data_IF_275574845647
#
_entry.id   IF_275574845647
#
_cell.length_a   1.000
_cell.length_b   1.000
_cell.length_c   1.000
_cell.angle_alpha   90.00
_cell.angle_beta   90.00
_cell.angle_gamma   90.00
#
_symmetry.space_group_name_H-M   'P 1'
#
loop_
_entity.id
_entity.type
_entity.pdbx_description
1 polymer ?
#
# COMPACT_ATOMS: atom_id res chain seq x y z
N UNK A 1 -4.50 15.04 -9.51
CA UNK A 1 -3.31 14.17 -9.56
C UNK A 1 -4.13 12.81 -9.84
N UNK A 2 -3.46 12.06 -11.25
CA UNK A 2 -3.50 10.72 -11.18
C UNK A 2 -2.82 9.69 -10.26
N UNK A 3 -3.37 8.82 -9.83
CA UNK A 3 -2.99 8.10 -9.06
C UNK A 3 -1.97 7.04 -9.67
N UNK A 4 -0.79 6.67 -9.76
CA UNK A 4 -0.13 5.88 -10.07
C UNK A 4 0.61 4.48 -9.60
N UNK A 5 -0.48 3.51 -9.69
CA UNK A 5 0.35 2.06 -8.77
C UNK A 5 1.47 1.70 -9.46
N UNK A 6 2.44 1.40 -7.91
CA UNK A 6 3.65 1.12 -8.89
C UNK A 6 3.95 -0.44 -8.29
N UNK A 7 4.02 -1.28 -9.20
CA UNK A 7 4.93 -2.37 -9.66
C UNK A 7 5.63 -2.77 -8.95
N UNK A 8 5.68 -4.30 -8.33
CA UNK A 8 6.71 -5.05 -7.39
C UNK A 8 7.88 -4.76 -7.92
N UNK A 9 7.76 -4.92 -9.43
CA UNK A 9 9.18 -5.63 -10.03
C UNK A 9 10.00 -4.03 -10.03
N UNK A 10 9.07 -2.93 -10.46
CA UNK A 10 9.46 -1.22 -10.11
C UNK A 10 9.95 -0.91 -9.14
N UNK A 11 9.42 -1.13 -7.83
CA UNK A 11 9.41 -1.29 -6.02
C UNK A 11 11.03 -1.74 -6.30
N UNK A 12 11.53 -3.26 -6.37
CA UNK A 12 12.97 -3.83 -6.63
C UNK A 12 13.80 -3.26 -7.19
N UNK A 13 13.61 -2.70 -8.31
CA UNK A 13 14.29 -2.48 -9.02
C UNK A 13 14.56 -0.86 -8.62
N UNK A 14 13.94 0.16 -8.19
CA UNK A 14 14.16 1.32 -7.04
C UNK A 14 15.09 0.96 -5.66
N UNK A 15 14.65 0.29 -4.88
CA UNK A 15 15.31 -0.75 -3.80
C UNK A 15 17.13 -0.91 -4.57
N UNK A 16 16.71 -1.78 -5.81
CA UNK A 16 18.08 -1.67 -6.34
C UNK A 16 19.12 -0.86 -7.06
N UNK A 17 18.89 0.18 -6.76
CA UNK A 17 19.24 1.64 -7.45
C UNK A 17 19.24 1.79 -8.78
N UNK A 18 18.00 1.25 -9.40
CA UNK A 18 18.48 1.26 -10.99
C UNK A 18 18.11 2.43 -11.11
N UNK A 19 18.89 3.09 -11.73
CA UNK A 19 18.83 4.52 -12.61
C UNK A 19 17.19 4.87 -13.31
N UNK A 20 16.73 4.03 -13.94
CA UNK A 20 15.34 4.38 -14.52
C UNK A 20 14.46 4.81 -13.64
N UNK A 21 14.27 3.74 -12.70
CA UNK A 21 13.13 3.30 -11.62
C UNK A 21 13.57 4.67 -10.51
N UNK A 22 14.52 4.89 -10.53
CA UNK A 22 14.72 5.97 -9.15
C UNK A 22 14.14 7.15 -10.23
N UNK A 23 14.56 7.54 -11.44
CA UNK A 23 14.12 8.88 -12.09
C UNK A 23 12.44 8.85 -12.24
N UNK A 24 12.25 7.70 -12.46
CA UNK A 24 10.31 7.77 -12.10
C UNK A 24 9.65 7.07 -11.35
N UNK A 25 10.02 6.88 -9.91
CA UNK A 25 9.73 6.88 -8.74
C UNK A 25 9.84 8.12 -8.31
N UNK A 26 11.18 9.07 -7.96
CA UNK A 26 11.14 10.27 -7.85
C UNK A 26 10.67 11.39 -8.11
N UNK A 27 9.92 11.10 -9.52
CA UNK A 27 9.15 12.28 -10.39
C UNK A 27 7.99 11.66 -9.75
N UNK A 28 7.50 10.55 -9.73
CA UNK A 28 5.54 9.78 -8.59
C UNK A 28 5.69 10.42 -7.45
N UNK A 29 7.07 10.56 -6.81
CA UNK A 29 7.08 11.21 -5.47
C UNK A 29 6.58 13.14 -5.03
N UNK A 30 7.25 13.10 -5.72
CA UNK A 30 7.06 15.07 -6.21
C UNK A 30 5.66 15.21 -6.58
N UNK A 31 5.09 14.64 -7.43
CA UNK A 31 3.30 14.98 -7.17
C UNK A 31 2.79 13.89 -6.07
N UNK A 32 2.93 13.43 -5.24
CA UNK A 32 2.32 12.54 -4.25
C UNK A 32 1.14 11.77 -5.09
N UNK A 33 1.74 10.98 -5.95
CA UNK A 33 1.26 10.29 -7.29
C UNK A 33 1.32 8.82 -7.05
N UNK A 34 2.32 8.65 -5.72
CA UNK A 34 2.92 6.72 -6.08
C UNK A 34 2.20 6.33 -5.09
N UNK A 35 1.54 5.27 -5.27
CA UNK A 35 1.03 4.08 -4.93
C UNK A 35 1.45 3.24 -4.66
N UNK A 36 1.12 2.30 -3.60
CA UNK A 36 1.60 0.91 -3.56
C UNK A 36 0.26 -0.15 -2.91
N UNK A 37 0.10 -0.90 -3.52
CA UNK A 37 -0.97 -2.00 -3.29
C UNK A 37 -0.18 -2.96 -2.08
N UNK A 38 -1.23 -3.40 -1.21
CA UNK A 38 -1.21 -4.20 0.21
C UNK A 38 -0.37 -5.71 -0.27
N UNK A 39 -0.35 -5.85 -1.39
CA UNK A 39 0.18 -7.34 -2.22
C UNK A 39 1.27 -7.01 -2.51
N UNK A 40 2.27 -5.91 -2.79
CA UNK A 40 3.25 -5.07 -3.22
C UNK A 40 4.06 -4.91 -2.11
N UNK A 41 3.34 -4.45 -1.09
CA UNK A 41 4.40 -4.34 0.62
C UNK A 41 4.27 -5.62 1.26
N UNK A 42 3.61 -7.04 0.51
CA UNK A 42 3.55 -7.99 1.15
C UNK A 42 4.65 -8.99 0.62
N UNK A 43 4.68 -8.81 -1.03
CA UNK A 43 5.86 -8.97 -1.82
C UNK A 43 7.22 -8.62 -1.13
N UNK A 44 7.60 -7.25 -1.09
CA UNK A 44 8.49 -7.09 -0.88
C UNK A 44 8.97 -7.30 0.64
N UNK A 45 8.78 -7.53 1.59
CA UNK A 45 8.77 -8.03 2.88
C UNK A 45 8.98 -9.56 3.06
N UNK A 46 8.56 -10.14 2.08
CA UNK A 46 8.32 -11.70 1.42
C UNK A 46 9.83 -11.72 1.10
N UNK A 47 10.10 -10.95 0.09
CA UNK A 47 11.68 -11.44 -0.34
C UNK A 47 13.01 -10.59 0.41
N UNK A 48 12.76 -9.61 1.05
CA UNK A 48 13.41 -9.01 1.69
C UNK A 48 14.64 -9.46 2.50
N UNK A 49 16.30 -9.34 2.59
CA UNK A 49 17.24 -9.16 3.59
C UNK A 49 17.12 -8.80 4.80
N UNK A 50 17.43 -8.86 5.78
CA UNK A 50 17.84 -8.08 7.37
C UNK A 50 18.65 -6.74 7.17
N UNK A 51 19.34 -6.87 6.41
CA UNK A 51 20.23 -5.56 5.72
C UNK A 51 19.79 -4.70 5.15
N UNK A 52 18.46 -4.76 4.21
CA UNK A 52 17.41 -4.25 3.78
C UNK A 52 16.04 -3.46 4.18
N UNK A 53 16.11 -3.80 5.26
CA UNK A 53 15.06 -3.83 5.94
C UNK A 53 14.98 -2.10 6.15
N UNK A 54 15.22 -1.47 6.24
CA UNK A 54 15.49 -0.06 6.83
C UNK A 54 15.44 0.61 5.17
N UNK A 55 15.48 0.37 4.17
CA UNK A 55 15.46 0.95 2.56
C UNK A 55 14.53 0.95 2.25
N UNK A 56 13.84 -0.50 2.25
CA UNK A 56 12.09 -1.20 2.34
C UNK A 56 11.28 -0.68 2.66
N UNK A 57 11.74 -0.04 4.08
CA UNK A 57 10.45 0.53 5.38
C UNK A 57 10.46 2.17 4.62
N UNK A 58 11.41 2.79 4.81
CA UNK A 58 11.50 3.95 3.64
C UNK A 58 10.96 4.23 2.72
N UNK A 59 10.80 3.24 1.30
CA UNK A 59 10.41 3.14 0.66
C UNK A 59 9.01 2.98 0.41
N UNK A 60 8.89 2.22 1.19
CA UNK A 60 6.78 2.38 1.58
C UNK A 60 6.29 3.33 2.43
N UNK A 61 7.17 4.07 3.12
CA UNK A 61 6.72 5.38 3.80
C UNK A 61 6.76 6.76 2.69
N UNK A 62 7.46 6.33 1.72
CA UNK A 62 7.71 7.41 0.62
C UNK A 62 6.19 7.15 -0.05
N UNK A 63 5.75 5.99 -0.77
CA UNK A 63 4.54 5.88 -0.74
C UNK A 63 3.26 5.71 -0.46
N UNK A 64 2.08 6.29 -1.11
CA UNK A 64 1.32 6.15 -0.21
C UNK A 64 0.72 4.76 -0.53
N UNK A 65 -0.47 4.64 0.28
CA UNK A 65 -1.02 3.38 0.76
C UNK A 65 -2.83 3.73 1.00
N UNK A 66 -3.04 4.28 -0.18
CA UNK A 66 -4.77 4.84 0.27
C UNK A 66 -5.38 3.25 0.71
N UNK A 67 -6.06 3.33 1.28
CA UNK A 67 -7.09 2.22 2.21
C UNK A 67 -8.57 3.57 1.83
N UNK A 68 -8.53 3.77 0.40
CA UNK A 68 -9.56 4.30 0.31
C UNK A 68 -11.05 3.56 0.92
N UNK A 69 -11.49 2.74 2.26
CA UNK A 69 -12.86 2.98 2.69
C UNK A 69 -12.99 4.20 2.80
N UNK A 70 -14.27 4.53 1.37
CA UNK A 70 -14.22 5.95 1.24
C UNK A 70 -15.11 6.67 2.60
N UNK A 71 -14.52 7.75 2.74
CA UNK A 71 -15.14 8.91 3.81
C UNK A 71 -16.42 7.83 4.11
N UNK A 72 -16.45 7.48 4.89
CA UNK A 72 -17.65 6.97 5.96
C UNK A 72 -18.24 7.90 6.88
N UNK A 73 -19.16 8.44 6.45
CA UNK A 73 -19.74 9.72 7.16
C UNK A 73 -20.26 9.09 8.38
N UNK A 74 -19.60 9.67 9.91
CA UNK A 74 -19.53 9.35 11.43
C UNK A 74 -20.81 8.40 11.82
N UNK A 75 -21.35 7.46 11.18
CA UNK A 75 -21.81 6.36 11.60
C UNK A 75 -22.19 5.06 10.93
N UNK A 76 -21.53 3.92 11.14
CA UNK A 76 -21.46 3.07 11.42
C UNK A 76 -21.01 2.46 13.04
N UNK A 77 -21.29 1.11 13.76
CA UNK A 77 -20.84 0.79 15.11
C UNK A 77 -20.05 -0.03 14.24
N UNK A 78 -19.04 -0.44 15.23
CA UNK A 78 -17.58 -1.13 15.06
C UNK A 78 -18.05 -2.82 14.81
N UNK A 79 -17.93 -3.17 13.58
CA UNK A 79 -18.28 -4.19 12.81
C UNK A 79 -18.11 -5.66 13.87
N UNK A 80 -19.14 -6.79 14.49
CA UNK A 80 -18.96 -7.79 14.95
C UNK A 80 -18.69 -8.78 14.09
N UNK A 81 -17.94 -9.83 13.92
CA UNK A 81 -18.13 -10.95 12.83
C UNK A 81 -19.06 -12.02 13.15
N UNK A 82 -19.93 -12.38 12.56
CA UNK A 82 -20.47 -13.66 12.57
C UNK A 82 -21.18 -14.70 14.20
N UNK A 83 -22.55 -14.79 13.61
CA UNK A 83 -23.21 -16.32 14.04
C UNK A 83 -24.91 -15.73 14.59
N UNK A 84 -25.64 -16.38 13.79
CA UNK A 84 -26.68 -16.23 14.34
C UNK A 84 -27.73 -15.42 13.27
N UNK A 85 -28.54 -16.65 12.38
CA UNK A 85 -29.94 -15.84 12.07
C UNK A 85 -30.88 -15.60 13.02
N UNK A 86 -32.37 -14.81 12.62
CA UNK A 86 -32.67 -13.66 13.80
C UNK A 86 -34.05 -15.36 13.47
N UNK A 87 -34.61 -14.77 14.67
CA UNK A 87 -35.58 -16.07 14.37
C UNK A 87 -36.91 -15.42 14.27
N UNK A 88 -37.98 -15.97 13.79
CA UNK A 88 -38.97 -15.44 13.44
C UNK A 88 -40.29 -14.75 13.92
N UNK A 89 -40.62 -13.40 13.05
CA UNK A 89 -41.58 -12.73 14.18
C UNK A 89 -42.76 -12.51 14.45
N UNK A 90 -42.64 -12.00 15.96
CA UNK A 90 -44.24 -12.31 16.00
C UNK A 90 -44.82 -10.89 16.87
#
# INVERSE_FOLDING_TARGET
MEAVLIDTDIAIDYLRSSPYAREFVESLWVNDSAFLSVLSIYELFAGIKENERVATDNFIRACNTKKEWGTLSPLRPPYKGGGGAPPAQE
#
